data_IF_483314919892
#
_entry.id   IF_483314919892
#
_cell.length_a   1.000
_cell.length_b   1.000
_cell.length_c   1.000
_cell.angle_alpha   90.00
_cell.angle_beta   90.00
_cell.angle_gamma   90.00
#
_symmetry.space_group_name_H-M   'P 1'
#
loop_
_entity.id
_entity.type
_entity.pdbx_description
1 polymer ?
#
# COMPACT_ATOMS: atom_id res chain seq x y z
N UNK A 1 8.89 -21.48 11.24
CA UNK A 1 7.80 -20.24 10.73
C UNK A 1 7.95 -19.85 9.73
N UNK A 2 7.40 -19.85 8.48
CA UNK A 2 7.94 -19.55 7.53
C UNK A 2 7.16 -18.79 6.90
N UNK A 3 7.20 -17.68 6.72
CA UNK A 3 6.13 -16.40 6.08
C UNK A 3 6.56 -17.07 4.66
N UNK A 4 4.95 -17.51 4.34
CA UNK A 4 4.62 -17.88 2.83
C UNK A 4 3.90 -16.70 2.16
N UNK A 5 3.06 -15.98 2.93
CA UNK A 5 2.58 -14.75 2.13
C UNK A 5 3.55 -13.68 1.66
N UNK A 6 4.39 -13.58 1.82
CA UNK A 6 5.22 -12.74 1.61
C UNK A 6 6.42 -13.07 0.31
N UNK A 7 6.11 -13.79 0.15
CA UNK A 7 7.21 -14.00 -1.18
C UNK A 7 6.37 -14.21 -2.87
N UNK A 8 5.41 -14.64 -2.52
CA UNK A 8 4.55 -14.81 -4.01
C UNK A 8 3.82 -13.30 -4.30
N UNK A 9 3.72 -12.00 -3.91
CA UNK A 9 3.06 -10.90 -4.34
C UNK A 9 3.80 -9.98 -5.33
N UNK A 10 5.40 -10.50 -5.13
CA UNK A 10 5.99 -9.86 -6.06
C UNK A 10 6.16 -10.20 -7.45
N UNK A 11 5.42 -11.27 -7.76
CA UNK A 11 4.66 -12.00 -9.26
C UNK A 11 3.75 -11.16 -10.19
N UNK A 12 2.79 -10.95 -9.20
CA UNK A 12 1.43 -10.76 -9.90
C UNK A 12 1.02 -8.90 -10.13
N UNK A 13 1.99 -8.43 -9.45
CA UNK A 13 2.12 -6.87 -9.70
C UNK A 13 2.32 -6.54 -11.18
N UNK A 14 3.71 -7.42 -11.84
CA UNK A 14 4.04 -7.01 -13.02
C UNK A 14 3.36 -7.32 -14.64
N UNK A 15 2.15 -7.20 -14.49
CA UNK A 15 1.08 -7.46 -15.82
C UNK A 15 0.32 -6.23 -15.50
N UNK A 16 0.47 -5.08 -15.15
CA UNK A 16 -0.23 -4.19 -15.25
C UNK A 16 0.39 -3.26 -16.03
N UNK A 17 1.87 -3.50 -15.72
CA UNK A 17 2.62 -1.65 -16.80
C UNK A 17 3.08 -2.09 -18.17
N UNK A 18 2.03 -2.23 -18.74
CA UNK A 18 2.33 -2.15 -20.37
C UNK A 18 1.00 -2.00 -21.07
N UNK A 19 0.72 -0.62 -20.86
CA UNK A 19 -0.09 0.31 -22.25
C UNK A 19 -0.17 1.53 -21.86
N UNK A 20 0.61 2.17 -22.85
CA UNK A 20 0.43 3.57 -23.19
C UNK A 20 1.77 4.78 -22.84
N UNK A 21 2.75 4.66 -22.99
CA UNK A 21 3.90 5.43 -22.69
C UNK A 21 3.66 6.34 -24.20
N UNK A 22 3.08 7.00 -24.09
CA UNK A 22 3.00 8.51 -25.58
C UNK A 22 2.54 9.67 -25.32
N UNK A 23 3.09 10.48 -25.20
CA UNK A 23 2.74 12.10 -24.91
C UNK A 23 3.97 12.59 -23.74
N UNK A 24 4.57 13.23 -24.93
CA UNK A 24 5.67 14.38 -23.67
C UNK A 24 5.47 15.48 -23.89
N UNK A 25 5.84 16.40 -22.31
CA UNK A 25 5.81 17.36 -22.01
C UNK A 25 5.73 17.46 -20.56
N UNK A 26 6.51 17.25 -19.47
CA UNK A 26 6.67 17.56 -18.31
C UNK A 26 7.87 18.04 -17.61
N UNK A 27 7.57 19.10 -17.20
CA UNK A 27 8.43 20.23 -16.90
C UNK A 27 9.18 19.89 -15.54
N UNK A 28 10.37 18.61 -15.48
CA UNK A 28 10.88 18.29 -14.64
C UNK A 28 12.62 18.62 -14.55
N UNK A 29 12.92 20.30 -14.36
CA UNK A 29 13.69 20.25 -14.42
C UNK A 29 14.76 21.29 -13.23
N UNK A 30 14.35 20.99 -12.01
CA UNK A 30 15.05 21.46 -10.81
C UNK A 30 14.22 20.81 -9.12
N UNK A 31 14.99 19.72 -8.73
CA UNK A 31 14.00 19.30 -7.32
C UNK A 31 15.27 19.94 -6.41
N UNK A 32 14.29 20.85 -6.27
CA UNK A 32 14.53 22.33 -4.85
C UNK A 32 15.57 21.42 -4.26
N UNK A 33 16.43 21.48 -3.27
CA UNK A 33 16.98 21.06 -2.14
C UNK A 33 16.25 21.41 -1.48
N UNK A 34 15.35 20.56 -0.45
CA UNK A 34 14.49 21.34 0.42
C UNK A 34 15.29 20.93 2.28
N UNK A 35 15.05 22.06 3.24
CA UNK A 35 15.28 21.74 4.26
C UNK A 35 13.85 20.57 4.79
N UNK A 36 14.00 20.11 6.05
CA UNK A 36 13.13 18.49 6.46
C UNK A 36 11.39 19.09 6.01
N UNK A 37 10.96 18.83 5.16
CA UNK A 37 9.80 18.64 4.84
C UNK A 37 8.99 17.97 5.57
N UNK A 38 7.90 18.75 6.44
CA UNK A 38 7.28 18.04 7.29
C UNK A 38 5.91 17.45 6.81
N UNK A 39 5.35 17.86 5.36
CA UNK A 39 4.58 17.42 4.85
C UNK A 39 4.72 17.50 3.17
N UNK A 40 3.96 16.84 2.23
CA UNK A 40 4.00 17.19 0.57
C UNK A 40 2.95 16.80 0.39
N UNK A 41 2.46 17.98 -0.46
CA UNK A 41 0.72 17.73 -1.02
C UNK A 41 0.57 17.93 -2.79
N UNK A 42 0.02 17.01 -3.47
CA UNK A 42 -0.65 16.74 -4.73
C UNK A 42 -1.81 16.75 -4.20
N UNK A 43 -2.94 17.04 -5.70
CA UNK A 43 -4.12 17.25 -6.10
C UNK A 43 -4.90 15.87 -4.94
N UNK A 44 -4.62 14.87 -5.31
CA UNK A 44 -4.89 13.60 -4.79
C UNK A 44 -4.46 12.78 -3.41
N UNK A 45 -3.59 13.65 -3.29
CA UNK A 45 -2.74 12.93 -1.78
C UNK A 45 -1.80 13.92 -0.72
N UNK A 46 -1.74 13.57 0.51
CA UNK A 46 -0.50 14.84 1.08
C UNK A 46 -0.16 13.60 1.79
N UNK A 47 1.48 13.68 1.91
CA UNK A 47 2.50 12.66 2.78
C UNK A 47 2.78 13.47 3.71
N UNK A 48 2.62 13.37 5.17
CA UNK A 48 3.38 13.77 6.30
C UNK A 48 4.31 13.05 6.68
N UNK A 49 5.36 13.24 6.85
CA UNK A 49 6.89 12.53 7.47
C UNK A 49 7.00 12.59 8.79
N UNK A 50 6.84 11.46 9.83
CA UNK A 50 6.10 11.12 10.71
C UNK A 50 8.04 10.81 11.64
N UNK A 51 8.20 11.14 12.47
CA UNK A 51 9.14 10.91 13.23
C UNK A 51 9.01 10.70 14.74
N UNK A 52 9.88 10.62 15.98
CA UNK A 52 9.70 10.02 17.29
C UNK A 52 8.55 11.73 17.76
N UNK A 53 9.24 12.75 17.54
CA UNK A 53 8.30 13.91 18.00
C UNK A 53 6.95 13.92 17.67
N UNK A 54 6.50 13.53 16.86
CA UNK A 54 5.35 13.75 15.72
C UNK A 54 5.34 12.34 15.23
N UNK A 55 4.44 11.29 16.23
CA UNK A 55 4.67 9.90 15.31
C UNK A 55 3.20 9.88 14.44
N UNK A 56 2.37 10.48 14.67
CA UNK A 56 0.99 10.82 13.83
C UNK A 56 0.47 9.18 13.97
N UNK A 57 0.16 8.22 13.09
CA UNK A 57 -0.42 6.97 12.85
C UNK A 57 0.78 5.69 13.13
N UNK A 58 2.18 6.41 12.93
CA UNK A 58 3.17 5.43 12.78
C UNK A 58 3.33 4.84 14.22
N UNK A 59 3.73 3.90 14.53
CA UNK A 59 3.98 3.20 15.88
C UNK A 59 4.99 3.22 16.41
N UNK A 60 5.90 3.96 17.37
CA UNK A 60 6.02 4.04 18.11
C UNK A 60 7.07 2.96 18.76
N UNK A 61 6.94 2.12 18.78
CA UNK A 61 7.49 0.65 19.48
C UNK A 61 8.26 -0.40 18.18
N UNK A 62 7.52 -0.13 17.22
CA UNK A 62 7.97 -0.85 16.08
C UNK A 62 9.23 -0.50 15.25
N UNK A 63 10.17 0.05 16.20
CA UNK A 63 11.46 0.14 16.34
C UNK A 63 11.85 1.76 16.12
N UNK A 64 13.25 2.12 16.13
CA UNK A 64 13.74 3.57 16.04
C UNK A 64 13.51 4.70 14.40
N UNK A 65 12.97 5.53 15.07
CA UNK A 65 12.62 6.07 14.35
C UNK A 65 13.59 7.14 13.50
N UNK A 66 14.26 6.83 12.65
CA UNK A 66 15.26 7.36 11.60
C UNK A 66 14.46 8.93 11.33
N UNK A 67 15.42 9.92 11.10
CA UNK A 67 15.08 11.40 10.00
C UNK A 67 14.95 11.14 8.63
N UNK A 68 13.53 11.52 8.08
CA UNK A 68 13.96 11.31 6.67
C UNK A 68 15.25 12.06 5.91
N UNK A 69 15.66 11.29 5.35
CA UNK A 69 16.60 12.14 4.32
C UNK A 69 16.23 13.35 3.36
N UNK A 70 16.72 13.92 2.42
CA UNK A 70 15.64 14.84 1.60
C UNK A 70 15.60 14.03 0.43
N UNK A 71 16.79 13.04 0.06
CA UNK A 71 16.74 12.29 -0.75
C UNK A 71 16.01 11.33 -0.78
N UNK A 72 15.09 10.98 0.28
CA UNK A 72 13.97 9.78 0.72
C UNK A 72 12.71 10.52 0.83
N UNK A 73 12.85 12.11 1.07
CA UNK A 73 11.60 12.47 1.20
C UNK A 73 11.12 13.04 -0.64
N UNK A 74 12.28 13.02 -1.26
CA UNK A 74 11.98 13.22 -2.89
C UNK A 74 11.65 12.09 -3.10
N UNK A 75 12.06 11.02 -2.95
CA UNK A 75 11.56 9.74 -3.55
C UNK A 75 10.36 9.23 -2.96
N UNK A 76 9.65 9.66 -1.51
CA UNK A 76 8.46 9.48 -1.77
C UNK A 76 7.57 10.58 -2.27
N UNK A 77 7.92 11.68 -2.40
CA UNK A 77 7.31 12.53 -3.33
C UNK A 77 7.05 11.96 -4.22
N UNK A 78 8.08 11.38 -5.21
CA UNK A 78 7.30 11.09 -6.51
C UNK A 78 7.03 9.34 -6.39
N UNK A 79 7.17 8.74 -5.13
CA UNK A 79 6.09 7.70 -5.47
C UNK A 79 4.76 8.24 -5.12
N UNK A 80 4.02 8.94 -4.46
CA UNK A 80 2.67 10.03 -4.45
C UNK A 80 2.53 10.42 -6.01
N UNK A 81 3.59 11.19 -6.68
CA UNK A 81 3.49 11.93 -7.93
C UNK A 81 2.84 10.79 -9.15
N UNK A 82 3.91 9.55 -9.14
CA UNK A 82 3.08 8.86 -9.68
C UNK A 82 1.92 8.17 -9.69
N UNK A 83 1.68 8.17 -8.69
CA UNK A 83 -0.09 7.94 -8.10
C UNK A 83 -1.35 8.94 -8.54
N UNK A 84 -0.47 10.36 -8.45
CA UNK A 84 -1.35 11.28 -8.62
C UNK A 84 -1.71 11.40 -10.07
N UNK A 85 -0.83 10.94 -11.16
CA UNK A 85 -1.42 10.90 -12.34
C UNK A 85 -2.56 9.55 -12.84
N UNK A 86 -2.46 8.68 -11.93
CA UNK A 86 -3.48 7.51 -12.20
C UNK A 86 -4.57 7.27 -10.88
N UNK A 87 -4.75 8.00 -9.60
CA UNK A 87 -5.63 8.34 -8.71
C UNK A 87 -6.38 9.55 -8.19
N UNK A 88 -7.53 9.52 -9.23
CA UNK A 88 -8.48 10.72 -8.20
C UNK A 88 -9.19 10.40 -7.10
N UNK A 89 -8.80 11.47 -6.51
CA UNK A 89 -9.68 11.37 -5.07
C UNK A 89 -10.38 12.65 -4.85
N UNK A 90 -11.27 12.85 -4.04
CA UNK A 90 -11.79 13.90 -3.39
C UNK A 90 -12.60 13.25 -2.52
N UNK A 91 -12.26 13.67 -1.00
CA UNK A 91 -11.14 13.94 -0.60
C UNK A 91 -9.75 13.57 -0.88
N UNK A 92 -8.66 14.62 -0.81
CA UNK A 92 -7.22 13.87 -0.70
C UNK A 92 -7.10 12.99 0.21
N UNK A 93 -6.39 11.72 -0.08
CA UNK A 93 -5.66 10.90 0.61
C UNK A 93 -4.48 11.07 0.91
N UNK A 94 -4.70 11.35 2.62
CA UNK A 94 -3.54 11.61 3.82
C UNK A 94 -2.88 10.22 4.42
N UNK A 95 -1.51 9.89 3.99
CA UNK A 95 -0.65 9.14 4.01
C UNK A 95 0.50 9.79 5.54
N UNK A 96 0.48 8.69 6.51
CA UNK A 96 1.55 8.91 7.13
C UNK A 96 2.89 8.54 7.06
N UNK A 97 3.76 9.18 6.75
CA UNK A 97 4.96 7.79 5.96
C UNK A 97 6.27 7.91 7.02
N UNK A 98 6.23 6.57 7.64
CA UNK A 98 7.32 6.03 8.71
C UNK A 98 8.38 6.01 8.23
N UNK A 99 9.71 5.94 9.00
CA UNK A 99 10.81 5.95 8.64
C UNK A 99 11.57 4.96 9.74
N UNK A 100 11.39 3.79 10.05
CA UNK A 100 11.24 3.12 11.38
C UNK A 100 12.64 1.84 11.09
N UNK A 101 13.33 1.12 11.76
CA UNK A 101 13.60 0.13 11.62
C UNK A 101 13.30 -1.01 12.30
N UNK A 102 12.19 -1.71 10.98
CA UNK A 102 11.33 -2.70 11.16
C UNK A 102 11.96 -3.86 11.37
N UNK A 103 11.37 -5.08 12.04
CA UNK A 103 11.85 -6.59 11.92
C UNK A 103 13.35 -7.12 11.78
N UNK A 104 14.15 -6.54 12.78
CA UNK A 104 15.64 -6.60 12.80
C UNK A 104 15.94 -7.35 12.37
N UNK A 105 15.67 -8.57 12.33
CA UNK A 105 15.80 -9.94 11.98
C UNK A 105 14.85 -10.63 11.22
N UNK A 106 14.45 -10.18 10.37
CA UNK A 106 13.72 -10.55 8.90
C UNK A 106 13.91 -9.79 8.25
N UNK A 107 13.30 -9.88 6.54
CA UNK A 107 13.61 -9.55 5.12
C UNK A 107 12.45 -8.59 4.98
N UNK A 108 11.94 -7.85 5.97
CA UNK A 108 10.64 -7.10 5.67
C UNK A 108 11.43 -5.35 5.13
N UNK A 109 11.19 -5.10 3.90
CA UNK A 109 11.45 -3.84 3.42
C UNK A 109 10.71 -2.81 3.62
N UNK A 110 9.40 -2.95 3.65
CA UNK A 110 8.27 -1.81 3.93
C UNK A 110 7.08 -2.58 4.30
N UNK A 111 5.84 -1.89 4.38
CA UNK A 111 4.89 -2.62 5.05
C UNK A 111 3.82 -1.08 4.55
N UNK A 112 2.37 -1.12 4.02
CA UNK A 112 1.66 -0.45 4.08
C UNK A 112 0.22 -0.81 4.70
N UNK A 113 -0.55 -0.39 5.10
CA UNK A 113 -2.06 -0.23 4.91
C UNK A 113 -3.05 0.77 5.30
N UNK A 114 -4.51 0.57 4.71
CA UNK A 114 -5.37 1.27 5.25
C UNK A 114 -5.59 1.47 6.71
N UNK A 115 -5.90 2.90 7.04
CA UNK A 115 -6.02 3.12 8.87
C UNK A 115 -7.60 3.24 8.45
N UNK A 116 -7.92 2.18 8.50
CA UNK A 116 -9.86 2.30 8.91
C UNK A 116 -10.05 1.43 7.46
N UNK A 117 -11.60 1.02 7.95
CA UNK A 117 -12.33 0.30 6.63
C UNK A 117 -13.87 0.38 7.29
N UNK A 118 -14.46 0.74 6.10
CA UNK A 118 -15.76 1.16 6.41
C UNK A 118 -16.89 0.04 5.88
N UNK A 119 -18.22 -0.26 5.78
CA UNK A 119 -19.10 -0.85 5.23
C UNK A 119 -20.32 -0.49 4.85
N UNK A 120 -21.00 -0.98 3.90
CA UNK A 120 -22.53 -0.33 3.61
C UNK A 120 -23.29 -0.29 4.75
N UNK A 121 -23.00 -1.43 5.58
CA UNK A 121 -23.86 -0.96 6.93
C UNK A 121 -23.65 0.52 7.79
N UNK A 122 -22.29 1.16 7.69
CA UNK A 122 -22.06 2.04 8.12
C UNK A 122 -22.50 3.82 7.14
N UNK A 123 -22.12 3.23 6.01
CA UNK A 123 -22.00 4.32 4.77
C UNK A 123 -23.09 3.72 3.90
N UNK A 124 -24.26 4.05 3.63
CA UNK A 124 -25.38 3.46 2.71
C UNK A 124 -24.70 3.62 1.20
N UNK A 125 -23.67 4.34 0.61
CA UNK A 125 -23.39 5.30 -0.71
C UNK A 125 -22.69 3.98 -1.07
N UNK A 126 -21.86 3.35 -0.15
CA UNK A 126 -20.86 2.30 -0.13
C UNK A 126 -21.77 1.49 -1.63
N UNK A 127 -21.13 0.71 -2.37
CA UNK A 127 -22.10 0.30 -3.70
C UNK A 127 -22.24 -1.53 -3.30
N UNK A 128 -21.32 -2.31 -2.47
CA UNK A 128 -21.69 -3.52 -2.35
C UNK A 128 -22.00 -3.56 -0.68
N UNK A 129 -22.78 -4.10 -0.75
CA UNK A 129 -23.37 -5.04 0.40
C UNK A 129 -22.54 -6.00 0.81
N UNK A 130 -22.27 -6.46 2.55
CA UNK A 130 -20.95 -7.16 3.06
C UNK A 130 -19.47 -7.29 2.76
N UNK A 131 -19.60 -5.64 2.04
CA UNK A 131 -17.94 -5.83 2.07
C UNK A 131 -17.34 -5.15 2.47
N UNK A 132 -15.78 -4.62 2.93
CA UNK A 132 -15.15 -3.74 3.80
C UNK A 132 -14.57 -2.81 2.34
N UNK A 133 -14.27 -1.69 2.82
CA UNK A 133 -13.68 -0.54 2.01
C UNK A 133 -12.78 0.20 2.91
N UNK A 134 -11.84 0.35 2.15
CA UNK A 134 -10.51 0.87 2.82
C UNK A 134 -11.19 2.64 3.11
N UNK A 135 -10.70 3.05 3.76
CA UNK A 135 -10.97 4.22 4.42
C UNK A 135 -10.82 5.23 2.96
N UNK A 136 -9.57 5.55 1.86
CA UNK A 136 -9.22 6.09 0.94
C UNK A 136 -10.11 6.16 0.00
N UNK A 137 -10.65 4.74 -0.68
CA UNK A 137 -11.67 4.41 -0.96
C UNK A 137 -12.93 4.68 -1.11
N UNK A 138 -13.33 4.57 0.24
CA UNK A 138 -14.61 4.76 0.90
C UNK A 138 -15.00 6.29 0.68
N UNK A 139 -13.51 7.34 1.31
CA UNK A 139 -13.70 8.66 0.95
C UNK A 139 -13.76 8.93 -0.44
N UNK A 140 -13.45 8.36 -1.49
CA UNK A 140 -13.61 8.45 -2.87
C UNK A 140 -14.61 7.94 -3.56
N UNK A 141 -15.48 7.29 -2.92
CA UNK A 141 -17.07 6.96 -3.47
C UNK A 141 -18.02 7.81 -2.70
N UNK A 142 -17.80 7.98 -1.67
CA UNK A 142 -18.60 9.04 -1.19
C UNK A 142 -18.43 10.91 -1.51
N UNK A 143 -17.31 11.23 -2.02
CA UNK A 143 -16.90 12.46 -2.15
C UNK A 143 -16.97 13.36 -0.78
N UNK A 144 -16.57 12.68 0.45
CA UNK A 144 -16.74 12.95 1.51
C UNK A 144 -15.66 12.07 2.67
N UNK A 145 -14.88 13.21 3.51
CA UNK A 145 -14.32 12.41 4.57
C UNK A 145 -14.83 12.18 5.30
N UNK A 146 -15.10 10.51 5.92
CA UNK A 146 -15.33 10.15 7.03
C UNK A 146 -14.58 9.96 8.02
N UNK A 147 -13.62 10.37 8.15
CA UNK A 147 -12.55 9.71 9.30
C UNK A 147 -11.94 10.96 9.89
N UNK A 148 -12.31 12.27 9.25
CA UNK A 148 -11.93 13.12 9.65
C UNK A 148 -10.82 13.86 9.85
N UNK A 149 -10.17 13.78 11.24
CA UNK A 149 -8.38 14.09 11.15
C UNK A 149 -7.04 12.67 11.21
N UNK A 150 -8.19 11.59 11.34
CA UNK A 150 -7.23 10.48 10.99
C UNK A 150 -6.91 10.52 10.12
N UNK A 151 -5.40 9.88 9.35
CA UNK A 151 -4.73 9.53 8.21
C UNK A 151 -5.49 8.14 7.23
N UNK A 152 -5.94 8.29 5.92
CA UNK A 152 -5.72 7.54 5.28
C UNK A 152 -5.29 5.95 5.14
N UNK A 153 -3.97 6.17 4.63
CA UNK A 153 -2.70 5.25 4.81
C UNK A 153 -1.66 5.19 5.86
N UNK A 154 -1.43 4.02 6.13
CA UNK A 154 0.06 4.63 7.13
C UNK A 154 0.81 3.52 6.52
N UNK A 155 1.81 3.98 5.64
CA UNK A 155 3.28 3.56 5.27
C UNK A 155 4.83 3.21 6.26
N UNK A 156 5.27 2.60 5.98
CA UNK A 156 6.42 2.35 6.89
C UNK A 156 7.45 1.48 6.44
N UNK A 157 8.57 2.45 5.83
CA UNK A 157 10.09 2.63 4.89
C UNK A 157 10.95 1.51 6.28
N UNK A 158 11.42 0.63 5.90
CA UNK A 158 12.60 -0.66 7.06
C UNK A 158 13.61 0.60 7.03
N UNK A 159 13.84 1.49 7.99
CA UNK A 159 15.14 2.20 7.64
C UNK A 159 16.58 1.11 8.09
N UNK A 160 16.38 -0.06 7.89
CA UNK A 160 17.23 -1.14 8.36
C UNK A 160 17.99 -1.19 6.92
N UNK A 161 17.27 -1.02 5.23
CA UNK A 161 17.17 -1.53 4.50
C UNK A 161 18.37 -0.46 3.81
N UNK A 162 19.61 -0.79 2.68
CA UNK A 162 20.17 -0.55 2.34
C UNK A 162 19.30 0.57 0.76
N UNK A 163 18.48 1.08 1.21
CA UNK A 163 17.68 2.25 0.01
C UNK A 163 18.78 2.96 -0.71
N UNK A 164 17.85 2.97 -2.46
CA UNK A 164 18.53 3.41 -2.93
C UNK A 164 17.33 4.58 -3.67
N UNK A 165 17.40 5.92 -3.96
CA UNK A 165 16.10 6.76 -3.70
C UNK A 165 16.69 7.08 -5.24
N UNK A 166 16.75 7.21 -6.37
CA UNK A 166 16.60 7.05 -7.17
C UNK A 166 15.11 7.14 -8.08
N UNK A 167 14.81 8.42 -8.59
CA UNK A 167 13.26 9.22 -9.01
C UNK A 167 13.53 8.60 -10.73
N UNK A 168 14.17 10.09 -11.07
CA UNK A 168 14.12 10.05 -12.72
C UNK A 168 15.40 10.18 -13.16
N UNK A 169 15.41 9.61 -14.61
CA UNK A 169 16.87 9.94 -15.46
C UNK A 169 18.24 8.73 -14.60
N UNK A 170 18.16 7.95 -13.57
CA UNK A 170 19.20 7.40 -12.66
C UNK A 170 18.87 5.93 -12.61
N UNK A 171 19.99 5.41 -12.50
CA UNK A 171 19.90 3.77 -12.29
C UNK A 171 20.14 3.31 -10.77
N UNK A 172 19.45 2.59 -10.41
CA UNK A 172 19.21 2.02 -8.99
C UNK A 172 20.41 0.98 -9.35
N UNK A 173 21.27 1.41 -8.05
CA UNK A 173 22.43 0.64 -7.41
C UNK A 173 22.04 -0.89 -7.45
N UNK A 174 23.53 -1.77 -8.11
CA UNK A 174 22.77 -3.00 -7.99
C UNK A 174 22.91 -4.02 -6.75
N UNK A 175 23.57 -3.15 -5.35
CA UNK A 175 24.27 -3.30 -4.19
C UNK A 175 22.63 -2.90 -3.49
N UNK A 176 21.60 -1.96 -4.06
CA UNK A 176 20.65 -1.65 -3.18
C UNK A 176 19.37 -1.73 -3.81
N UNK A 177 18.22 -1.70 -2.70
CA UNK A 177 16.85 -2.19 -2.94
C UNK A 177 16.13 -0.62 -3.63
N UNK A 178 15.83 -0.59 -4.70
CA UNK A 178 14.55 0.31 -5.49
C UNK A 178 13.30 1.14 -3.83
N UNK A 179 14.01 2.06 -3.52
CA UNK A 179 12.83 2.88 -2.65
C UNK A 179 11.32 2.99 -3.74
N UNK A 180 11.63 3.68 -4.70
CA UNK A 180 9.91 4.08 -5.63
C UNK A 180 9.26 3.05 -5.69
N UNK A 181 9.84 1.79 -6.33
CA UNK A 181 8.99 0.47 -6.87
C UNK A 181 8.70 0.48 -5.55
N UNK A 182 9.35 0.08 -4.55
CA UNK A 182 8.98 -0.57 -3.38
C UNK A 182 7.60 0.05 -2.82
N UNK A 183 7.85 1.54 -2.48
CA UNK A 183 6.94 2.50 -1.91
C UNK A 183 5.63 2.50 -2.66
N UNK A 184 5.61 2.77 -3.97
CA UNK A 184 4.22 2.45 -4.19
C UNK A 184 3.99 1.34 -4.49
N UNK A 185 4.13 -0.02 -4.28
CA UNK A 185 3.49 -1.27 -3.63
C UNK A 185 3.07 -1.05 -2.79
N UNK A 186 3.87 -0.66 -1.87
CA UNK A 186 3.15 -0.23 0.07
C UNK A 186 1.75 0.59 -0.53
N UNK A 187 2.37 1.72 -0.92
CA UNK A 187 0.81 2.58 -1.23
C UNK A 187 -0.24 2.14 -1.61
N UNK A 188 0.03 1.01 -3.17
CA UNK A 188 -1.24 0.35 -3.50
C UNK A 188 -1.79 -0.36 -2.37
N UNK A 189 -1.17 -1.09 -1.42
CA UNK A 189 -1.62 -1.73 -0.38
C UNK A 189 -2.90 -0.94 0.22
N UNK A 190 -2.54 0.13 0.98
CA UNK A 190 -2.71 1.09 1.59
C UNK A 190 -4.18 1.84 0.79
N UNK A 191 -4.39 1.91 0.15
CA UNK A 191 -5.38 2.30 -0.83
C UNK A 191 -6.15 1.38 -1.19
N UNK A 192 -6.05 -0.01 -1.00
CA UNK A 192 -6.88 -0.92 -0.88
C UNK A 192 -6.52 -2.76 -2.23
N UNK A 193 -5.33 -2.06 -2.88
CA UNK A 193 -4.86 -3.39 -3.31
C UNK A 193 -4.22 -4.27 -2.68
N UNK A 194 -5.17 -4.59 -1.55
CA UNK A 194 -4.37 -5.32 -0.54
C UNK A 194 -6.00 -6.87 -0.19
N UNK A 195 -5.49 -8.23 -0.88
CA UNK A 195 -6.59 -8.94 -0.72
C UNK A 195 -6.64 -9.38 0.87
N UNK A 196 -7.64 -10.08 1.26
CA UNK A 196 -7.76 -10.68 2.55
C UNK A 196 -7.44 -11.70 2.75
N UNK A 197 -7.39 -12.84 1.96
CA UNK A 197 -6.86 -14.15 1.66
C UNK A 197 -5.68 -14.64 2.51
N UNK A 198 -5.91 -15.29 3.37
CA UNK A 198 -4.58 -15.74 3.97
C UNK A 198 -5.02 -17.23 4.36
N UNK A 199 -3.77 -18.30 4.51
CA UNK A 199 -3.83 -19.42 5.46
C UNK A 199 -4.31 -19.53 6.77
N UNK A 200 -4.88 -20.12 7.36
CA UNK A 200 -5.26 -20.07 8.63
C UNK A 200 -4.13 -20.30 9.34
N UNK A 201 -4.09 -19.30 10.53
CA UNK A 201 -2.85 -19.77 11.32
C UNK A 201 -3.17 -21.14 12.39
N UNK A 202 -5.06 -21.27 12.63
CA UNK A 202 -4.99 -22.27 13.86
C UNK A 202 -4.97 -23.25 12.83
N UNK A 203 -5.23 -23.59 11.70
CA UNK A 203 -5.02 -25.06 10.86
C UNK A 203 -4.65 -24.89 9.85
N UNK A 204 -3.48 -24.98 9.65
CA UNK A 204 -2.67 -24.21 8.14
C UNK A 204 -3.13 -25.36 6.96
N UNK A 205 -3.86 -26.76 7.06
CA UNK A 205 -4.78 -27.27 6.10
C UNK A 205 -6.02 -26.02 5.17
N UNK A 206 -6.46 -25.14 6.21
CA UNK A 206 -7.18 -23.83 5.76
C UNK A 206 -6.64 -23.16 5.27
N UNK A 207 -8.11 -22.30 4.47
CA UNK A 207 -7.43 -20.89 3.47
C UNK A 207 -8.36 -19.87 4.20
N UNK A 208 -8.59 -18.74 4.50
CA UNK A 208 -9.29 -17.99 5.29
C UNK A 208 -9.23 -16.91 4.17
N UNK A 209 -10.57 -16.37 4.32
CA UNK A 209 -10.72 -14.72 4.09
C UNK A 209 -11.05 -13.91 5.57
N UNK A 210 -11.18 -12.61 5.42
CA UNK A 210 -12.17 -11.30 6.20
C UNK A 210 -13.00 -11.42 5.92
N UNK A 211 -14.02 -11.40 7.34
CA UNK A 211 -15.50 -11.62 7.31
C UNK A 211 -16.16 -10.46 7.60
N UNK A 212 -16.59 -9.41 6.98
CA UNK A 212 -17.07 -9.43 5.64
C UNK A 212 -15.65 -9.38 4.52
N UNK A 213 -15.62 -9.94 3.49
CA UNK A 213 -14.29 -9.74 2.69
C UNK A 213 -13.57 -8.22 2.34
N UNK A 214 -12.74 -8.28 1.66
CA UNK A 214 -12.79 -6.54 1.10
C UNK A 214 -13.17 -6.45 -0.29
N UNK A 215 -13.25 -5.51 -0.41
CA UNK A 215 -14.15 -5.18 -1.75
C UNK A 215 -13.09 -5.92 -3.09
N UNK A 216 -12.33 -5.58 -2.91
CA UNK A 216 -11.26 -6.36 -3.71
C UNK A 216 -11.23 -7.65 -3.97
N UNK A 217 -11.22 -8.46 -3.05
CA UNK A 217 -11.38 -9.99 -2.86
C UNK A 217 -12.56 -10.56 -4.11
N UNK A 218 -13.52 -9.73 -4.85
CA UNK A 218 -14.63 -9.57 -5.62
C UNK A 218 -13.58 -10.15 -6.98
N UNK A 219 -12.54 -9.29 -7.40
CA UNK A 219 -12.06 -9.52 -8.65
C UNK A 219 -10.85 -10.92 -8.26
N UNK A 220 -10.33 -11.29 -6.99
CA UNK A 220 -9.44 -12.34 -7.45
C UNK A 220 -9.97 -13.32 -7.45
N UNK A 221 -9.86 -13.79 -8.51
CA UNK A 221 -9.58 -15.41 -9.26
C UNK A 221 -8.11 -16.22 -9.16
N UNK A 222 -9.15 -17.45 -9.34
CA UNK A 222 -7.58 -19.11 -9.89
C UNK A 222 -6.96 -18.22 -11.65
N UNK A 223 -5.50 -18.47 -11.10
CA UNK A 223 -4.94 -18.16 -12.89
C UNK A 223 -5.61 -19.43 -13.74
N UNK A 224 -6.00 -20.43 -13.20
CA UNK A 224 -6.51 -21.96 -14.06
C UNK A 224 -8.28 -21.87 -13.93
N UNK A 225 -8.91 -20.91 -14.79
CA UNK A 225 -9.98 -21.57 -15.34
C UNK A 225 -11.28 -20.19 -14.81
N UNK A 226 -10.14 -19.62 -14.24
CA UNK A 226 -10.83 -18.09 -13.72
C UNK A 226 -11.95 -17.47 -12.94
N UNK A 227 -11.92 -19.05 -12.18
CA UNK A 227 -13.31 -18.87 -10.79
C UNK A 227 -12.70 -18.02 -9.78
N UNK A 228 -13.90 -17.08 -9.25
CA UNK A 228 -13.51 -16.26 -7.96
C UNK A 228 -13.37 -17.15 -7.11
N UNK A 229 -12.24 -17.05 -6.32
CA UNK A 229 -11.53 -17.49 -4.64
C UNK A 229 -12.82 -16.87 -3.98
N UNK A 230 -13.66 -15.32 -3.75
CA UNK A 230 -14.76 -15.63 -2.98
C UNK A 230 -15.79 -16.73 -3.05
N UNK A 231 -16.25 -17.55 -4.54
CA UNK A 231 -17.01 -18.73 -4.40
C UNK A 231 -16.43 -20.10 -3.78
N UNK A 232 -15.53 -20.05 -2.94
CA UNK A 232 -15.04 -20.90 -2.21
C UNK A 232 -15.53 -20.77 -1.06
N UNK A 233 -16.05 -21.69 -0.28
CA UNK A 233 -15.92 -21.84 1.33
C UNK A 233 -14.87 -21.09 1.85
N UNK A 234 -15.28 -19.76 3.08
CA UNK A 234 -14.37 -19.66 4.00
C UNK A 234 -13.46 -20.41 4.74
N UNK A 235 -12.72 -20.60 5.87
CA UNK A 235 -12.21 -21.53 6.43
C UNK A 235 -12.31 -22.66 5.88
N UNK A 236 -11.45 -22.95 4.62
CA UNK A 236 -11.44 -24.51 4.19
C UNK A 236 -10.50 -24.67 3.18
N UNK A 237 -10.25 -26.34 3.05
CA UNK A 237 -9.60 -26.97 2.51
C UNK A 237 -9.23 -26.33 0.78
N UNK A 238 -10.51 -26.73 0.42
CA UNK A 238 -10.49 -25.85 -0.94
C UNK A 238 -10.24 -24.39 -1.48
N UNK A 239 -10.47 -23.74 -0.53
CA UNK A 239 -9.78 -22.25 -0.77
C UNK A 239 -8.44 -22.30 -0.52
N UNK A 240 -8.05 -22.96 0.25
CA UNK A 240 -6.42 -22.99 0.05
C UNK A 240 -5.84 -23.76 -0.98
N UNK A 241 -6.12 -24.88 -1.56
CA UNK A 241 -5.99 -25.44 -2.44
C UNK A 241 -5.86 -24.07 -3.85
N UNK A 242 -7.07 -23.25 -4.21
CA UNK A 242 -7.95 -22.82 -4.77
C UNK A 242 -6.45 -21.54 -4.87
N UNK A 243 -5.78 -20.94 -3.31
CA UNK A 243 -5.02 -19.79 -3.75
C UNK A 243 -3.89 -20.30 -3.74
N UNK A 244 -3.16 -21.69 -4.05
CA UNK A 244 -2.00 -22.44 -4.12
C UNK A 244 -1.78 -22.56 -5.83
N UNK A 245 -3.00 -22.44 -6.52
CA UNK A 245 -2.31 -22.73 -8.19
C UNK A 245 -2.54 -21.65 -9.02
N UNK A 246 -2.41 -20.56 -8.36
CA UNK A 246 -1.28 -19.52 -8.79
C UNK A 246 -0.15 -19.64 -9.32
#
# INVERSE_FOLDING_TARGET
>A
MRNYAKVWMVLWMAAIFSIFMGGGGSAWAKADTPARVQSYRTVNFQVNYRDAANPGACNPNDGDFQPWSAEAQAAMNHVVDILDDLINSVPSIVIDACFQAVDPNGGTLAFAGENGNLTQAEVAALPVANRTYPMALANAITGVDQNGADVEVVATANSAVVWDFCTVGCTVAADRTDFVSTMVHEVLHGLGFSMSFDQSQDDPSLGIYADPPAVIDDYVIQAAGGAKLLDMPNNSAALLNAMQQG
#
